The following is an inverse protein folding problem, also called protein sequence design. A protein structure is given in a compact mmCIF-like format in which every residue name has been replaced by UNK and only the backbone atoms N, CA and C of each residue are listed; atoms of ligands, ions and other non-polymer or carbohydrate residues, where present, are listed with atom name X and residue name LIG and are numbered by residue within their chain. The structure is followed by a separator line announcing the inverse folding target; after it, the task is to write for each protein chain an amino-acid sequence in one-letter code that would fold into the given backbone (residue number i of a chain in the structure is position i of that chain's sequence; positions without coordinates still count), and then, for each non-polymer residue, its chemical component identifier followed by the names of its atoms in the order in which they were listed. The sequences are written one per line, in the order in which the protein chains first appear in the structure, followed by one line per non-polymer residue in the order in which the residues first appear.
data_IF_746770682943
#
_entry.id   IF_746770682943
#
_cell.length_a   1.000
_cell.length_b   1.000
_cell.length_c   1.000
_cell.angle_alpha   90.00
_cell.angle_beta   90.00
_cell.angle_gamma   90.00
#
_symmetry.space_group_name_H-M   'P 1'
#
loop_
_entity.id
_entity.type
_entity.pdbx_description
1 polymer ?
#
# COMPACT_ATOMS: atom_id res chain seq x y z
N UNK A 1 -10.08 -2.13 2.46
CA UNK A 1 -9.86 -0.63 2.48
C UNK A 1 -9.32 -0.20 0.94
N UNK A 2 -9.77 0.74 0.09
CA UNK A 2 -9.65 0.93 -1.17
C UNK A 2 -9.15 2.49 -0.91
N UNK A 3 -7.44 2.34 -1.76
CA UNK A 3 -6.92 3.76 -1.47
C UNK A 3 -6.47 4.29 -2.96
N UNK A 4 -6.33 5.55 -2.88
CA UNK A 4 -6.47 6.07 -4.55
C UNK A 4 -5.17 6.47 -4.42
N UNK A 5 -4.24 7.19 -4.99
CA UNK A 5 -2.92 7.86 -5.10
C UNK A 5 -3.52 8.60 -6.37
N UNK A 6 -2.68 9.86 -6.49
CA UNK A 6 -2.27 11.27 -7.15
C UNK A 6 -1.72 10.73 -8.15
N UNK A 7 -0.71 9.88 -8.31
CA UNK A 7 0.02 9.11 -9.57
C UNK A 7 0.00 8.15 -9.78
N UNK A 8 -1.44 7.35 -9.64
CA UNK A 8 -1.87 5.97 -9.78
C UNK A 8 -3.22 5.44 -10.10
N UNK A 9 -3.76 4.62 -9.94
CA UNK A 9 -4.70 3.45 -10.46
C UNK A 9 -5.62 3.57 -8.37
N UNK A 10 -6.74 3.20 -8.57
CA UNK A 10 -7.27 2.76 -7.07
C UNK A 10 -6.57 1.27 -7.09
N UNK A 11 -6.28 1.24 -5.61
CA UNK A 11 -6.41 -0.38 -5.29
C UNK A 11 -6.88 -0.58 -4.15
N UNK A 12 -6.65 -1.95 -3.62
CA UNK A 12 -7.79 -2.63 -2.24
C UNK A 12 -6.50 -2.84 -1.42
N UNK A 13 -6.58 -2.63 -0.40
CA UNK A 13 -5.84 -3.64 0.82
C UNK A 13 -6.62 -4.55 1.83
N UNK A 14 -6.86 -6.16 1.91
CA UNK A 14 -7.99 -6.43 2.42
C UNK A 14 -7.04 -7.11 3.47
N UNK A 15 -7.18 -6.71 4.71
CA UNK A 15 -6.87 -7.55 6.36
C UNK A 15 -7.58 -8.36 6.45
N UNK A 16 -6.99 -9.92 6.28
CA UNK A 16 -7.97 -10.84 6.94
C UNK A 16 -7.01 -11.12 8.41
N UNK A 17 -7.85 -11.45 8.85
CA UNK A 17 -7.54 -12.41 10.82
C UNK A 17 -7.67 -14.23 10.04
N UNK A 18 -6.34 -14.26 10.97
CA UNK A 18 -6.54 -15.75 10.96
C UNK A 18 -7.08 -16.33 12.42
N UNK A 19 -7.44 -17.68 12.86
CA UNK A 19 -7.96 -17.78 14.07
C UNK A 19 -8.00 -17.46 15.33
N UNK A 20 -6.51 -16.89 15.31
CA UNK A 20 -6.09 -16.39 16.57
C UNK A 20 -5.79 -14.62 16.82
N UNK A 21 -6.30 -14.18 15.41
CA UNK A 21 -5.69 -12.96 15.39
C UNK A 21 -6.97 -12.56 15.40
N UNK A 22 -7.28 -11.95 16.18
CA UNK A 22 -8.59 -11.35 17.13
C UNK A 22 -8.95 -9.91 17.07
N UNK A 23 -8.18 -9.08 16.26
CA UNK A 23 -8.26 -7.53 16.85
C UNK A 23 -7.58 -7.14 15.48
N UNK A 24 -7.82 -6.32 14.35
CA UNK A 24 -7.47 -5.05 13.34
C UNK A 24 -7.82 -4.08 14.13
N UNK A 25 -7.10 -3.11 13.98
CA UNK A 25 -6.96 -2.12 14.29
C UNK A 25 -6.64 -1.39 13.55
N UNK A 26 -7.81 -0.28 12.80
CA UNK A 26 -7.68 1.02 11.69
C UNK A 26 -8.27 1.76 12.23
N UNK A 27 -7.32 3.30 12.37
CA UNK A 27 -7.90 4.34 12.85
C UNK A 27 -8.20 5.19 11.94
N UNK A 28 -7.97 4.76 10.71
CA UNK A 28 -8.45 5.97 9.69
C UNK A 28 -10.06 5.82 9.42
N UNK A 29 -10.72 6.61 8.43
CA UNK A 29 -12.03 6.94 8.19
C UNK A 29 -11.62 7.30 6.53
N UNK A 30 -13.07 7.17 6.21
CA UNK A 30 -13.31 7.33 4.72
C UNK A 30 -12.53 8.80 3.97
N UNK A 31 -11.57 8.89 3.67
CA UNK A 31 -11.78 10.60 2.95
C UNK A 31 -10.33 10.97 3.85
N UNK A 32 -9.62 10.49 5.03
CA UNK A 32 -8.19 10.41 5.71
C UNK A 32 -7.06 10.13 4.74
N UNK A 33 -6.50 11.48 4.32
CA UNK A 33 -5.25 11.36 3.56
C UNK A 33 -3.76 9.92 4.51
N UNK A 34 -3.28 9.88 3.28
CA UNK A 34 -2.13 8.76 4.20
C UNK A 34 -0.72 8.87 3.21
N UNK A 35 0.24 9.08 3.86
CA UNK A 35 1.49 9.13 3.28
C UNK A 35 2.17 7.79 3.57
N UNK A 36 3.45 7.63 1.87
CA UNK A 36 3.78 6.43 1.97
C UNK A 36 4.38 6.18 3.17
N UNK A 37 4.25 4.59 3.78
CA UNK A 37 4.80 4.23 4.96
C UNK A 37 4.30 4.10 6.10
N UNK A 38 3.65 5.40 5.76
CA UNK A 38 2.62 5.68 6.91
C UNK A 38 1.88 4.34 7.62
N UNK A 39 1.70 3.83 8.83
CA UNK A 39 0.39 2.60 9.39
C UNK A 39 -0.97 3.32 9.12
N UNK A 40 -1.24 2.68 8.28
CA UNK A 40 -2.98 2.48 8.09
C UNK A 40 -3.62 1.86 9.04
N UNK A 41 -2.71 0.68 9.67
CA UNK A 41 -3.35 0.47 10.75
C UNK A 41 -2.71 -1.18 11.29
N UNK A 42 -3.06 -1.69 12.23
CA UNK A 42 -2.50 -2.95 12.52
C UNK A 42 -3.15 -4.60 12.77
N UNK A 43 -2.56 -5.45 11.95
CA UNK A 43 -3.71 -7.40 12.66
C UNK A 43 -2.18 -7.80 13.85
N UNK A 44 -2.95 -8.00 15.03
CA UNK A 44 -2.21 -8.27 16.01
C UNK A 44 -2.02 -9.47 15.87
N UNK A 45 -1.35 -10.30 16.11
CA UNK A 45 -0.29 -11.81 16.37
C UNK A 45 -0.75 -12.21 14.80
N UNK A 46 -0.47 -11.22 13.81
CA UNK A 46 0.35 -12.02 12.48
C UNK A 46 -1.35 -12.51 11.69
N UNK A 47 -1.17 -12.33 10.64
CA UNK A 47 -2.29 -12.98 9.56
C UNK A 47 -1.91 -12.35 8.10
N UNK A 48 -2.95 -12.79 7.16
CA UNK A 48 -2.34 -12.46 5.61
C UNK A 48 -3.24 -10.97 5.63
N UNK A 49 -2.28 -10.23 4.57
CA UNK A 49 -2.86 -8.67 4.08
C UNK A 49 -2.70 -9.16 2.64
N UNK A 50 -4.21 -8.93 1.52
CA UNK A 50 -3.97 -8.82 0.34
C UNK A 50 -4.09 -7.42 -0.26
N UNK A 51 -3.30 -7.74 -1.62
CA UNK A 51 -3.37 -6.61 -2.37
C UNK A 51 -4.31 -7.01 -3.86
N UNK A 52 -5.26 -5.84 -4.06
CA UNK A 52 -5.61 -5.99 -5.15
C UNK A 52 -5.59 -4.94 -5.88
N UNK A 53 -5.57 -4.79 -7.44
CA UNK A 53 -5.55 -3.86 -8.26
C UNK A 53 -6.81 -4.24 -9.26
N UNK A 54 -7.45 -3.20 -9.96
CA UNK A 54 -8.44 -3.63 -11.13
C UNK A 54 -7.52 -4.23 -12.21
N UNK A 55 -8.52 -5.05 -12.69
CA UNK A 55 -8.08 -6.10 -14.01
C UNK A 55 -7.01 -5.16 -15.09
N UNK A 56 -7.86 -3.65 -15.42
CA UNK A 56 -7.77 -3.10 -16.45
C UNK A 56 -5.80 -2.84 -16.12
N UNK A 57 -5.43 -2.71 -15.28
CA UNK A 57 -3.70 -2.19 -15.39
C UNK A 57 -3.28 -3.29 -15.48
N UNK A 58 -2.07 -2.69 -15.62
CA UNK A 58 -0.65 -3.90 -16.29
C UNK A 58 0.17 -3.64 -14.75
N UNK A 59 0.26 -4.47 -14.18
CA UNK A 59 1.14 -5.05 -13.16
C UNK A 59 2.36 -5.58 -13.15
N UNK A 60 3.35 -5.20 -12.83
CA UNK A 60 4.42 -5.92 -12.92
C UNK A 60 5.14 -6.40 -11.51
N UNK A 61 5.10 -7.64 -11.14
CA UNK A 61 5.59 -7.94 -9.62
C UNK A 61 7.12 -7.95 -9.28
N UNK A 62 7.68 -7.55 -8.50
CA UNK A 62 8.78 -7.31 -8.09
C UNK A 62 9.33 -8.13 -6.91
N UNK A 63 8.05 -9.01 -6.62
CA UNK A 63 8.44 -10.04 -5.83
C UNK A 63 7.83 -11.22 -5.91
N UNK A 64 8.29 -12.42 -5.37
CA UNK A 64 7.86 -13.94 -5.61
C UNK A 64 7.47 -14.54 -4.53
N UNK A 65 6.56 -15.68 -4.22
CA UNK A 65 6.72 -16.40 -3.30
C UNK A 65 7.68 -17.12 -2.37
N UNK A 66 7.75 -16.53 -1.17
CA UNK A 66 8.57 -17.01 -0.45
C UNK A 66 9.42 -15.84 -0.14
N UNK A 67 9.68 -14.48 -0.70
CA UNK A 67 10.40 -13.74 -0.53
C UNK A 67 9.55 -12.86 0.86
N UNK A 68 11.15 -12.32 1.44
CA UNK A 68 10.73 -10.99 2.92
C UNK A 68 10.44 -10.32 2.58
N UNK A 69 9.69 -9.99 2.54
CA UNK A 69 9.31 -8.13 2.64
C UNK A 69 9.36 -7.64 3.64
N UNK A 70 8.95 -6.05 3.49
CA UNK A 70 9.26 -5.12 4.57
C UNK A 70 8.05 -4.02 4.54
N UNK A 71 7.07 -4.20 5.64
CA UNK A 71 5.63 -3.44 5.56
C UNK A 71 6.40 -1.84 4.84
N UNK A 72 6.22 -1.09 4.07
CA UNK A 72 6.74 0.96 4.09
C UNK A 72 7.91 0.60 3.56
N UNK A 73 8.71 -0.81 3.32
CA UNK A 73 9.97 -0.17 2.60
C UNK A 73 10.00 -1.13 1.30
N UNK A 74 9.81 -2.11 1.16
CA UNK A 74 9.59 -3.33 0.29
C UNK A 74 9.03 -3.59 -1.37
N UNK A 75 9.39 -2.32 -2.21
CA UNK A 75 8.33 -2.81 -3.54
C UNK A 75 8.12 -3.63 -4.16
N UNK A 76 6.87 -4.07 -3.61
CA UNK A 76 5.98 -4.95 -4.39
C UNK A 76 5.20 -5.34 -5.64
N UNK A 77 5.12 -4.21 -6.36
CA UNK A 77 4.91 -4.50 -7.39
C UNK A 77 5.41 -2.99 -7.87
N UNK A 78 5.07 -2.68 -9.43
CA UNK A 78 5.13 -1.67 -10.37
C UNK A 78 3.80 -1.75 -11.15
N UNK A 79 3.16 -0.59 -10.91
CA UNK A 79 1.49 -0.73 -12.13
C UNK A 79 1.65 0.41 -13.39
N UNK A 80 1.71 -0.30 -14.30
CA UNK A 80 1.99 0.97 -16.06
C UNK A 80 0.53 1.59 -15.59
N UNK A 81 0.60 2.93 -15.97
CA UNK A 81 -0.36 3.79 -16.01
C UNK A 81 -0.39 4.39 -16.95
N UNK A 82 -1.06 3.58 -18.39
CA UNK A 82 -1.82 4.00 -19.83
C UNK A 82 -2.01 5.85 -19.39
N UNK A 83 -1.29 6.95 -19.52
CA UNK A 83 -1.52 8.10 -19.63
C UNK A 83 -1.49 9.35 -18.54
N UNK A 84 -0.79 8.68 -17.35
CA UNK A 84 -0.10 10.00 -16.51
C UNK A 84 1.15 10.28 -16.96
N UNK A 85 1.23 11.71 -17.20
CA UNK A 85 2.68 12.27 -17.22
C UNK A 85 3.29 11.81 -15.54
N UNK A 86 4.69 11.58 -15.96
CA UNK A 86 5.47 11.95 -14.97
C UNK A 86 5.83 12.96 -14.16
N UNK A 87 4.84 13.28 -13.11
CA UNK A 87 5.04 14.53 -12.30
C UNK A 87 6.43 13.33 -11.39
N UNK A 88 7.60 13.69 -11.39
CA UNK A 88 8.80 13.78 -10.46
C UNK A 88 8.25 14.21 -9.37
N UNK A 89 8.69 13.09 -7.99
CA UNK A 89 7.89 13.69 -6.58
C UNK A 89 9.59 14.83 -6.40
N UNK A 90 9.07 16.10 -6.33
CA UNK A 90 9.89 17.69 -5.94
C UNK A 90 10.06 16.87 -4.58
N UNK A 91 11.20 17.32 -4.86
CA UNK A 91 12.06 17.54 -3.02
C UNK A 91 11.12 17.95 -1.84
N UNK A 92 10.73 17.37 -0.73
CA UNK A 92 10.32 18.17 0.67
C UNK A 92 11.77 17.76 1.26
N UNK A 93 12.25 19.16 1.61
CA UNK A 93 13.65 19.45 2.11
C UNK A 93 13.98 19.25 3.36
N UNK A 94 15.30 18.81 3.64
CA UNK A 94 16.00 18.44 4.73
C UNK A 94 15.58 19.92 5.42
N UNK A 95 15.29 20.07 6.58
CA UNK A 95 15.36 20.81 8.14
C UNK A 95 16.36 20.10 9.28
N UNK A 96 17.03 20.88 9.14
CA UNK A 96 18.19 20.48 10.47
C UNK A 96 17.51 21.17 11.65
N UNK A 97 17.19 20.92 12.55
CA UNK A 97 17.42 22.03 13.84
C UNK A 97 17.92 20.85 14.68
#
# INVERSE_FOLDING_TARGET
LGFKSKWGPKYYIRQITGLIARRIVCPLSVGDPVKRGERFGMLKFGSRTELYFDNAFEVDWKVKVGDKVKGGGTVIAVVKVAGSAAETPENEEAVSA
#
